data_IF_272986339920
#
_entry.id   IF_272986339920
#
_cell.length_a   1.000
_cell.length_b   1.000
_cell.length_c   1.000
_cell.angle_alpha   90.00
_cell.angle_beta   90.00
_cell.angle_gamma   90.00
#
_symmetry.space_group_name_H-M   'P 1'
#
loop_
_entity.id
_entity.type
_entity.pdbx_description
1 polymer ?
#
# COMPACT_ATOMS: atom_id res chain seq x y z
N UNK A 1 -9.10 19.33 7.83
CA UNK A 1 -8.58 18.23 7.15
C UNK A 1 -7.23 17.97 7.27
N UNK A 2 -6.37 19.01 6.73
CA UNK A 2 -5.25 19.30 6.19
C UNK A 2 -4.28 19.77 7.99
N UNK A 3 -4.67 20.38 8.85
CA UNK A 3 -4.08 20.37 9.97
C UNK A 3 -4.16 19.41 11.33
N UNK A 4 -5.29 17.92 10.68
CA UNK A 4 -4.92 16.83 11.47
C UNK A 4 -4.39 16.23 11.19
N UNK A 5 -4.01 15.88 9.67
CA UNK A 5 -3.56 15.13 8.42
C UNK A 5 -1.71 15.35 9.50
N UNK A 6 -1.59 16.74 9.05
CA UNK A 6 0.03 17.40 9.47
C UNK A 6 0.17 16.60 10.95
N UNK A 7 -0.55 17.21 11.56
CA UNK A 7 -0.73 16.76 13.47
C UNK A 7 -0.57 15.31 13.15
N UNK A 8 -1.11 14.41 12.57
CA UNK A 8 -0.50 12.79 12.60
C UNK A 8 0.08 12.53 11.88
N UNK A 9 1.01 13.20 10.96
CA UNK A 9 1.57 12.90 9.81
C UNK A 9 3.16 13.60 10.71
N UNK A 10 3.34 14.45 12.05
CA UNK A 10 4.50 14.65 12.35
C UNK A 10 5.03 15.84 11.49
N UNK A 11 4.70 16.20 10.01
CA UNK A 11 5.55 17.16 9.10
C UNK A 11 6.05 16.24 8.00
N UNK A 12 5.87 15.29 8.00
CA UNK A 12 6.23 13.89 6.84
C UNK A 12 5.30 14.02 5.88
N UNK A 13 5.74 14.66 4.38
CA UNK A 13 4.67 14.36 3.04
C UNK A 13 4.51 13.29 2.93
N UNK A 14 5.25 11.85 2.89
CA UNK A 14 4.72 10.57 2.59
C UNK A 14 3.34 10.18 3.59
N UNK A 15 3.89 10.67 4.39
CA UNK A 15 3.02 9.83 5.43
C UNK A 15 1.48 10.75 5.54
N UNK A 16 1.51 11.58 5.34
CA UNK A 16 0.31 12.76 5.15
C UNK A 16 -0.18 11.96 4.18
N UNK A 17 0.20 11.82 2.97
CA UNK A 17 -0.28 10.91 1.99
C UNK A 17 -0.95 9.85 1.67
N UNK A 18 0.02 8.93 2.97
CA UNK A 18 -0.33 7.67 3.14
C UNK A 18 -1.39 7.43 4.13
N UNK A 19 -1.62 8.37 4.98
CA UNK A 19 -2.39 8.78 5.59
C UNK A 19 -4.07 9.02 5.29
N UNK A 20 -3.99 9.95 4.12
CA UNK A 20 -5.11 10.72 3.77
C UNK A 20 -5.75 9.05 2.62
N UNK A 21 -4.74 8.33 1.93
CA UNK A 21 -5.09 7.16 1.10
C UNK A 21 -5.32 6.24 1.77
N UNK A 22 -5.43 5.76 3.21
CA UNK A 22 -5.68 4.53 4.20
C UNK A 22 -7.01 5.05 4.66
N UNK A 23 -7.32 6.53 5.24
CA UNK A 23 -9.14 7.12 5.37
C UNK A 23 -9.71 7.37 3.93
N UNK A 24 -9.38 7.23 2.54
CA UNK A 24 -10.22 6.93 2.00
C UNK A 24 -10.40 5.91 1.39
N UNK A 25 -9.69 4.81 1.43
CA UNK A 25 -9.91 2.99 1.41
C UNK A 25 -10.49 3.11 2.28
N UNK A 26 -10.78 3.41 3.81
CA UNK A 26 -11.37 3.22 5.04
C UNK A 26 -12.84 3.37 4.99
N UNK A 27 -13.11 4.74 3.84
CA UNK A 27 -15.14 5.14 3.71
C UNK A 27 -14.63 6.32 4.39
N UNK A 28 -13.56 6.95 5.23
CA UNK A 28 -13.50 7.74 5.77
C UNK A 28 -14.04 9.24 5.66
N UNK A 29 -13.64 8.88 4.48
CA UNK A 29 -12.82 10.58 3.16
C UNK A 29 -13.78 10.51 1.86
N UNK A 30 -13.83 11.37 1.55
CA UNK A 30 -14.12 11.23 0.27
C UNK A 30 -14.25 12.51 -0.67
N UNK A 31 -13.76 12.07 -2.32
CA UNK A 31 -13.63 13.73 -2.89
C UNK A 31 -14.53 13.65 -3.66
N UNK A 32 -15.16 14.88 -3.20
CA UNK A 32 -16.02 15.62 -4.19
C UNK A 32 -16.06 17.13 -4.30
N UNK A 33 -15.99 16.73 -6.14
CA UNK A 33 -15.54 18.17 -7.05
C UNK A 33 -14.01 18.58 -6.68
N UNK A 34 -13.45 17.85 -6.04
CA UNK A 34 -11.62 18.28 -5.99
C UNK A 34 -11.49 18.39 -4.47
N UNK A 35 -12.69 18.63 -3.85
CA UNK A 35 -12.47 18.60 -2.47
C UNK A 35 -12.44 17.23 -1.75
N UNK A 36 -11.41 17.47 -1.03
CA UNK A 36 -11.42 16.37 0.71
C UNK A 36 -12.73 16.80 1.55
N UNK A 37 -13.45 15.56 1.64
CA UNK A 37 -14.86 15.67 2.67
C UNK A 37 -14.81 14.56 3.41
N UNK A 38 -15.64 15.07 5.06
CA UNK A 38 -15.41 13.61 5.67
C UNK A 38 -16.80 12.58 5.02
N UNK A 39 -16.72 11.69 4.41
CA UNK A 39 -18.01 10.67 4.43
C UNK A 39 -19.11 10.60 5.66
N UNK A 40 -20.68 10.64 4.86
CA UNK A 40 -21.85 11.24 5.70
C UNK A 40 -21.67 9.59 6.37
N UNK A 41 -21.52 9.91 7.39
CA UNK A 41 -22.20 8.42 8.78
C UNK A 41 -20.45 8.81 9.61
N UNK A 42 -19.95 9.56 9.42
CA UNK A 42 -18.26 9.47 9.62
C UNK A 42 -18.59 10.00 11.32
N UNK A 43 -18.53 10.11 12.59
CA UNK A 43 -18.85 11.29 13.30
C UNK A 43 -17.52 11.92 13.70
N UNK A 44 -17.10 11.87 15.23
CA UNK A 44 -15.90 12.84 15.27
C UNK A 44 -15.18 11.81 14.99
N UNK A 45 -13.72 12.84 13.74
CA UNK A 45 -12.80 12.16 13.63
C UNK A 45 -11.68 11.67 14.66
N UNK A 46 -11.59 12.27 16.02
CA UNK A 46 -11.29 11.70 16.64
C UNK A 46 -11.18 10.56 17.50
N UNK A 47 -12.28 10.05 17.08
CA UNK A 47 -12.93 8.74 17.55
C UNK A 47 -12.25 7.12 16.76
N UNK A 48 -11.96 8.22 15.52
CA UNK A 48 -11.68 6.86 14.47
C UNK A 48 -10.56 6.30 15.06
N UNK A 49 -9.93 4.94 14.70
CA UNK A 49 -8.40 3.92 15.13
C UNK A 49 -7.78 4.50 13.52
N UNK A 50 -7.52 5.55 13.46
CA UNK A 50 -6.07 6.18 12.54
C UNK A 50 -5.12 5.14 13.05
N UNK A 51 -4.43 4.07 11.75
CA UNK A 51 -2.98 3.79 12.08
C UNK A 51 -2.16 5.17 12.04
N UNK A 52 -1.47 4.88 13.31
CA UNK A 52 -0.86 5.59 14.35
C UNK A 52 0.32 6.43 13.65
N UNK A 53 1.42 5.07 12.64
CA UNK A 53 2.35 5.51 12.18
C UNK A 53 2.04 4.46 10.88
N UNK A 54 3.32 5.02 10.05
CA UNK A 54 3.35 4.70 8.65
C UNK A 54 3.67 3.19 8.55
N UNK A 55 4.25 2.55 9.42
CA UNK A 55 4.11 1.01 9.56
C UNK A 55 2.93 0.87 9.70
N UNK A 56 1.89 0.81 10.69
CA UNK A 56 0.43 0.72 10.73
C UNK A 56 -0.37 0.17 9.71
N UNK A 57 -0.34 1.83 8.63
CA UNK A 57 -1.09 2.02 7.36
C UNK A 57 -0.36 0.39 6.72
N UNK A 58 1.31 0.30 6.44
CA UNK A 58 1.33 -0.85 5.99
C UNK A 58 1.35 -2.32 6.14
N UNK A 59 1.40 -1.86 7.05
CA UNK A 59 1.19 -3.78 8.27
C UNK A 59 -0.23 -4.31 8.18
N UNK A 60 -1.44 -2.84 7.86
CA UNK A 60 -2.75 -2.77 7.41
C UNK A 60 -3.09 -3.55 6.15
N UNK A 61 -2.35 -2.71 5.23
CA UNK A 61 -2.56 -3.29 3.98
C UNK A 61 -1.89 -4.72 3.55
N UNK A 62 -0.55 -5.04 4.39
CA UNK A 62 -0.57 -6.62 4.01
C UNK A 62 -1.17 -7.54 4.74
N UNK A 63 -1.74 -6.95 6.04
CA UNK A 63 -2.56 -7.90 6.67
C UNK A 63 -4.36 -8.50 5.51
N UNK A 64 -4.42 -8.06 5.05
CA UNK A 64 -5.45 -7.67 3.83
C UNK A 64 -5.33 -8.54 2.69
N UNK A 65 -3.69 -8.87 2.14
CA UNK A 65 -3.25 -10.18 1.18
C UNK A 65 -3.84 -10.79 1.84
N UNK A 66 -3.58 -11.89 0.52
CA UNK A 66 -4.07 -13.60 0.60
C UNK A 66 -2.52 -13.95 1.33
N UNK A 67 -2.85 -15.46 1.77
CA UNK A 67 -1.52 -15.98 1.97
C UNK A 67 -0.51 -16.32 1.02
N UNK A 68 -1.12 -16.21 -0.24
CA UNK A 68 0.41 -16.17 -1.40
C UNK A 68 0.64 -15.13 -1.97
N UNK A 69 0.09 -14.12 -1.82
CA UNK A 69 0.32 -12.42 -1.83
C UNK A 69 1.52 -12.14 -1.47
N UNK A 70 1.13 -12.41 0.41
CA UNK A 70 1.68 -12.22 1.98
C UNK A 70 3.25 -12.99 1.86
N UNK A 71 3.36 -14.49 0.75
CA UNK A 71 4.23 -15.25 0.68
C UNK A 71 5.06 -14.58 -0.32
N UNK A 72 4.59 -13.89 -1.75
CA UNK A 72 5.15 -13.60 -2.73
C UNK A 72 5.83 -12.08 -2.38
N UNK A 73 5.01 -11.54 -1.33
CA UNK A 73 5.83 -10.16 -1.08
C UNK A 73 7.31 -10.43 0.05
N UNK A 74 6.81 -11.39 1.04
CA UNK A 74 7.83 -12.03 1.67
C UNK A 74 9.38 -12.25 1.08
N UNK A 75 9.22 -13.44 -0.33
CA UNK A 75 10.20 -13.67 -1.01
C UNK A 75 10.63 -12.52 -1.66
N UNK A 76 10.61 -11.71 -2.36
CA UNK A 76 10.67 -10.29 -3.20
C UNK A 76 11.23 -9.42 -2.28
N UNK A 77 10.90 -9.77 -0.95
CA UNK A 77 11.55 -8.00 0.13
C UNK A 77 13.19 -9.35 0.55
N UNK A 78 13.27 -10.45 0.37
CA UNK A 78 14.54 -10.96 0.64
C UNK A 78 15.51 -11.31 -0.27
N UNK A 79 15.34 -11.00 -1.48
CA UNK A 79 15.84 -11.00 -3.02
C UNK A 79 16.29 -9.62 -2.60
N UNK A 80 15.19 -8.46 -2.72
CA UNK A 80 15.93 -6.65 -2.81
C UNK A 80 14.57 -5.92 -3.25
N UNK A 81 15.11 -4.86 -3.16
CA UNK A 81 14.23 -3.70 -4.09
C UNK A 81 14.35 -3.56 -5.15
N UNK A 82 14.86 -4.70 -6.23
CA UNK A 82 14.90 -4.94 -7.83
C UNK A 82 15.14 -6.12 -7.77
N UNK A 83 14.83 -7.08 -8.72
CA UNK A 83 14.83 -8.36 -9.21
C UNK A 83 14.28 -8.46 -10.09
N UNK A 84 15.07 -9.68 -10.88
CA UNK A 84 14.59 -10.15 -12.23
C UNK A 84 12.97 -11.43 -11.68
N UNK A 85 12.08 -11.00 -12.27
CA UNK A 85 10.54 -12.18 -12.22
C UNK A 85 11.33 -13.59 -12.44
N UNK A 86 12.16 -13.76 -12.96
CA UNK A 86 13.00 -15.26 -13.18
C UNK A 86 13.31 -16.04 -11.67
N UNK A 87 13.58 -14.77 -11.05
CA UNK A 87 14.81 -15.13 -10.12
C UNK A 87 14.00 -15.09 -8.84
N UNK A 88 12.56 -14.58 -8.62
CA UNK A 88 11.24 -14.94 -8.30
C UNK A 88 10.36 -16.16 -8.27
N UNK A 89 10.50 -16.34 -9.40
CA UNK A 89 9.98 -17.35 -9.60
C UNK A 89 10.47 -19.20 -9.34
N UNK A 90 11.97 -18.60 -9.49
CA UNK A 90 12.88 -19.96 -9.25
C UNK A 90 12.78 -20.16 -7.67
N UNK A 91 12.49 -19.45 -7.25
CA UNK A 91 12.65 -18.92 -5.34
C UNK A 91 11.86 -19.50 -4.92
N UNK A 92 10.69 -19.12 -5.59
CA UNK A 92 9.01 -19.21 -4.70
C UNK A 92 8.71 -20.86 -4.57
N UNK A 93 8.61 -20.79 -2.89
CA UNK A 93 8.08 -22.46 -2.58
C UNK A 93 7.37 -23.08 -2.66
N UNK A 94 6.29 -22.13 -3.29
CA UNK A 94 4.58 -22.99 -4.01
C UNK A 94 4.93 -23.32 -5.41
N UNK A 95 4.94 -24.31 -6.10
CA UNK A 95 4.98 -24.45 -7.03
C UNK A 95 3.47 -23.92 -8.14
N UNK A 96 2.47 -23.94 -7.30
CA UNK A 96 1.14 -24.37 -8.14
C UNK A 96 0.90 -22.59 -8.07
N UNK A 97 1.35 -21.48 -7.28
CA UNK A 97 1.24 -19.83 -7.39
C UNK A 97 2.05 -19.67 -8.61
N UNK A 98 2.95 -20.57 -9.08
CA UNK A 98 3.75 -19.85 -10.29
C UNK A 98 3.03 -19.15 -11.32
N UNK A 99 1.68 -19.97 -11.54
CA UNK A 99 0.52 -19.27 -12.75
C UNK A 99 0.25 -18.26 -12.81
N UNK A 100 -0.27 -17.96 -10.74
CA UNK A 100 -0.60 -16.78 -10.76
C UNK A 100 0.51 -15.58 -10.20
N UNK A 101 1.56 -15.77 -10.01
CA UNK A 101 3.02 -14.52 -9.34
C UNK A 101 3.01 -13.83 -10.08
N UNK A 102 2.71 -13.43 -11.52
CA UNK A 102 2.80 -12.15 -12.22
C UNK A 102 1.49 -11.21 -11.82
N UNK A 103 0.31 -12.31 -11.49
CA UNK A 103 -0.76 -11.19 -10.73
C UNK A 103 -0.73 -11.20 -9.54
N UNK A 104 0.00 -11.72 -8.63
CA UNK A 104 0.61 -10.97 -7.32
C UNK A 104 1.21 -10.06 -7.38
N UNK A 105 2.36 -9.87 -8.35
CA UNK A 105 3.14 -8.85 -8.02
C UNK A 105 2.51 -7.68 -8.75
N UNK A 106 1.53 -7.72 -9.78
CA UNK A 106 0.83 -6.71 -10.05
C UNK A 106 -0.51 -5.83 -9.26
N UNK A 107 -0.61 -6.92 -8.57
CA UNK A 107 -1.74 -6.52 -7.42
C UNK A 107 -1.03 -5.77 -6.14
N UNK A 108 0.37 -6.20 -5.64
CA UNK A 108 1.29 -6.00 -4.63
C UNK A 108 1.49 -4.75 -5.29
N UNK A 109 1.85 -4.67 -6.18
CA UNK A 109 2.68 -3.19 -6.84
C UNK A 109 1.50 -2.10 -6.73
N UNK A 110 0.13 -2.58 -7.25
CA UNK A 110 -0.78 -1.50 -6.77
C UNK A 110 -1.43 -0.93 -5.56
N UNK A 111 -1.14 -2.20 -4.38
CA UNK A 111 -1.51 -2.22 -3.29
C UNK A 111 -0.72 -1.64 -2.17
N UNK A 112 0.57 -1.62 -2.53
CA UNK A 112 1.73 -1.13 -1.50
C UNK A 112 2.31 0.05 -2.56
N UNK A 113 2.20 0.51 -3.38
CA UNK A 113 2.51 1.69 -4.18
C UNK A 113 1.52 2.63 -4.80
N UNK A 114 1.12 3.85 -4.11
CA UNK A 114 0.38 4.75 -4.67
C UNK A 114 0.89 5.28 -5.75
N UNK A 115 0.98 5.30 -7.12
CA UNK A 115 1.53 5.92 -8.02
C UNK A 115 2.54 6.32 -8.10
N UNK A 116 3.72 5.11 -8.27
CA UNK A 116 5.03 5.85 -9.19
C UNK A 116 5.68 7.30 -9.00
N UNK A 117 6.48 7.16 -8.65
CA UNK A 117 7.73 8.14 -8.99
C UNK A 117 8.60 7.59 -10.20
N UNK A 118 7.97 7.42 -11.28
CA UNK A 118 8.35 6.54 -12.47
C UNK A 118 9.57 7.10 -12.71
N UNK A 119 10.63 7.88 -12.40
CA UNK A 119 11.85 8.61 -12.53
C UNK A 119 13.36 7.49 -11.88
N UNK A 120 12.92 6.48 -11.06
CA UNK A 120 13.68 6.02 -10.38
C UNK A 120 13.81 4.31 -10.70
N UNK A 121 14.03 4.30 -12.09
CA UNK A 121 14.54 2.58 -12.94
C UNK A 121 14.24 1.69 -12.37
N UNK A 122 12.76 1.08 -12.57
CA UNK A 122 12.27 0.05 -12.92
C UNK A 122 12.38 0.40 -14.66
N UNK A 123 13.25 -0.59 -15.37
CA UNK A 123 14.21 -1.67 -15.12
C UNK A 123 13.00 -3.40 -14.58
N UNK A 124 12.24 -3.20 -15.04
CA UNK A 124 11.15 -4.09 -15.56
C UNK A 124 11.29 -4.55 -16.77
N UNK A 125 12.98 -5.15 -17.57
CA UNK A 125 12.69 -5.84 -18.61
C UNK A 125 11.78 -7.17 -18.61
N UNK A 126 10.27 -7.00 -19.26
CA UNK A 126 9.93 -8.55 -19.40
C UNK A 126 11.17 -9.17 -19.99
#
# INVERSE_FOLDING_TARGET
MAELIEKKAEGNPFFSEELAYGLREAGVIEIHNGECRIAAGVGNLNELNFPATVQGVIASRIDRLSSSEQLTLKVASAIGRSFGFQLLRDIHPIEDDQPELLNYLIKLQRSILPNGDTRAGLGVYV
#
